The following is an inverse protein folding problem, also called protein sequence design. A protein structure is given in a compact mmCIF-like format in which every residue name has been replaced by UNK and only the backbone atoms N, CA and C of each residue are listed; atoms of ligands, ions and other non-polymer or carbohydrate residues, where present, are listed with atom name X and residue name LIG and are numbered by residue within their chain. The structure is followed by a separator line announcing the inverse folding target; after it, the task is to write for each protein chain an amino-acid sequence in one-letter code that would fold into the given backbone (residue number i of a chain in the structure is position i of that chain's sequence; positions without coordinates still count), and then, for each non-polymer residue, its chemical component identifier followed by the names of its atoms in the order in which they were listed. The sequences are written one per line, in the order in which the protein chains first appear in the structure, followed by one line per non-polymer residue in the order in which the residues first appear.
data_IF_536534592345
#
_entry.id   IF_536534592345
#
_cell.length_a   1.000
_cell.length_b   1.000
_cell.length_c   1.000
_cell.angle_alpha   90.00
_cell.angle_beta   90.00
_cell.angle_gamma   90.00
#
_symmetry.space_group_name_H-M   'P 1'
#
loop_
_entity.id
_entity.type
_entity.pdbx_description
1 polymer ?
#
# COMPACT_ATOMS: atom_id res chain seq x y z
N UNK A 1 14.51 20.41 6.44
CA UNK A 1 15.71 21.49 5.98
C UNK A 1 15.67 22.39 7.31
N UNK A 2 16.95 22.69 7.26
CA UNK A 2 17.20 23.61 8.73
C UNK A 2 16.65 24.80 8.30
N UNK A 3 15.63 25.03 9.52
CA UNK A 3 14.69 26.42 9.75
C UNK A 3 15.38 27.48 10.72
N UNK A 4 15.49 28.76 10.23
CA UNK A 4 15.92 29.68 10.91
C UNK A 4 14.58 30.82 11.55
N UNK A 5 14.74 29.76 13.01
CA UNK A 5 13.46 31.10 13.70
C UNK A 5 14.57 31.74 14.66
N UNK A 6 13.49 33.04 14.51
CA UNK A 6 13.97 34.40 15.42
C UNK A 6 12.52 34.24 16.73
N UNK A 7 13.11 34.40 17.57
CA UNK A 7 12.91 34.81 19.18
C UNK A 7 12.33 36.27 19.17
N UNK A 8 10.98 36.54 20.21
CA UNK A 8 10.77 37.90 20.68
C UNK A 8 11.61 38.86 21.13
N UNK A 9 13.33 38.05 21.31
CA UNK A 9 13.89 38.58 22.15
C UNK A 9 14.59 39.33 20.88
N UNK A 10 14.47 38.87 19.64
CA UNK A 10 15.14 39.08 18.34
C UNK A 10 16.21 38.23 18.68
N UNK A 11 17.01 37.22 19.18
CA UNK A 11 17.78 35.63 19.03
C UNK A 11 17.47 34.96 18.01
N UNK A 12 18.09 34.73 17.14
CA UNK A 12 18.42 33.95 16.09
C UNK A 12 18.64 32.09 16.66
N UNK A 13 17.64 31.43 16.39
CA UNK A 13 17.68 30.01 16.51
C UNK A 13 18.06 28.57 15.66
N UNK A 14 18.58 28.01 15.11
CA UNK A 14 18.72 27.11 14.02
C UNK A 14 18.27 25.40 14.88
N UNK A 15 16.63 25.32 15.20
CA UNK A 15 16.61 23.81 15.16
C UNK A 15 17.09 22.47 14.51
N UNK A 16 17.30 21.51 15.04
CA UNK A 16 17.58 20.21 14.10
C UNK A 16 16.48 19.22 14.43
N UNK A 17 15.98 19.59 15.04
CA UNK A 17 14.50 18.74 15.37
C UNK A 17 13.49 19.28 16.17
N UNK A 18 12.38 18.55 16.72
CA UNK A 18 11.51 19.10 17.21
C UNK A 18 11.89 19.23 18.83
N UNK A 19 12.33 18.72 19.29
CA UNK A 19 13.12 18.96 20.93
C UNK A 19 14.27 19.96 20.89
N UNK A 20 14.57 20.29 19.70
CA UNK A 20 15.24 21.58 19.88
C UNK A 20 14.17 22.79 20.23
N UNK A 21 13.28 22.44 19.46
CA UNK A 21 12.42 23.52 19.34
C UNK A 21 10.99 23.62 20.63
N UNK A 22 10.99 22.45 21.41
CA UNK A 22 10.89 21.52 22.82
C UNK A 22 11.68 22.49 23.62
N UNK A 23 12.99 22.56 23.89
CA UNK A 23 13.53 23.19 25.07
C UNK A 23 13.66 24.42 24.65
N UNK A 24 12.82 25.37 23.43
CA UNK A 24 12.63 26.60 24.03
C UNK A 24 11.93 27.12 23.83
N UNK A 25 10.73 26.30 23.92
CA UNK A 25 9.26 26.67 24.66
C UNK A 25 9.52 26.48 25.94
N UNK A 26 10.04 25.47 26.29
CA UNK A 26 10.16 25.12 27.69
C UNK A 26 11.16 26.38 28.45
N UNK A 27 12.08 27.09 27.90
CA UNK A 27 12.52 28.76 27.93
C UNK A 27 11.88 29.90 28.25
N UNK A 28 10.72 30.10 27.17
CA UNK A 28 10.53 31.04 27.23
C UNK A 28 8.62 30.95 27.50
N UNK A 29 8.05 29.58 27.94
CA UNK A 29 6.87 30.11 27.83
C UNK A 29 6.75 28.48 29.02
N UNK A 30 7.86 28.28 29.61
CA UNK A 30 7.37 26.57 30.85
C UNK A 30 6.98 25.60 30.25
N UNK A 31 7.34 25.00 31.40
CA UNK A 31 7.16 23.22 31.02
C UNK A 31 5.91 22.77 30.38
N UNK A 32 4.75 23.21 31.46
CA UNK A 32 3.22 23.14 30.89
C UNK A 32 2.84 23.18 29.46
N UNK A 33 3.65 24.32 28.85
CA UNK A 33 3.20 24.52 27.51
C UNK A 33 3.96 23.42 26.59
N UNK A 34 5.12 23.75 26.94
CA UNK A 34 5.97 22.16 26.49
C UNK A 34 5.82 20.72 26.13
N UNK A 35 5.23 20.52 27.42
CA UNK A 35 4.25 19.21 27.57
C UNK A 35 2.95 19.03 26.85
N UNK A 36 2.19 19.79 26.97
CA UNK A 36 1.32 19.67 26.03
C UNK A 36 1.57 19.82 24.25
N UNK A 37 2.31 20.07 24.09
CA UNK A 37 3.25 20.30 22.81
C UNK A 37 3.73 18.84 22.78
N UNK A 38 4.77 18.76 23.01
CA UNK A 38 5.19 17.70 23.16
C UNK A 38 4.06 16.11 23.06
N UNK A 39 2.98 15.98 24.04
CA UNK A 39 1.90 15.37 23.51
C UNK A 39 1.46 14.97 21.64
N UNK A 40 0.82 16.33 22.13
CA UNK A 40 0.01 16.68 20.65
C UNK A 40 1.45 16.10 19.27
N UNK A 41 2.36 16.65 19.55
CA UNK A 41 3.39 16.22 18.68
C UNK A 41 3.81 14.30 18.15
N UNK A 42 3.63 14.04 19.67
CA UNK A 42 3.78 12.22 19.57
C UNK A 42 2.81 11.87 19.27
N UNK A 43 1.45 11.67 19.35
CA UNK A 43 0.37 11.52 18.92
C UNK A 43 0.34 11.83 17.15
N UNK A 44 1.34 12.62 16.58
CA UNK A 44 0.85 12.80 15.07
C UNK A 44 2.13 12.04 14.68
N UNK A 45 3.33 11.42 15.35
CA UNK A 45 4.08 10.36 14.77
C UNK A 45 3.59 9.43 15.13
N UNK A 46 3.11 9.16 15.97
CA UNK A 46 1.99 7.56 15.79
C UNK A 46 1.49 7.38 14.97
N UNK A 47 0.67 8.46 14.29
CA UNK A 47 -0.62 8.38 13.23
C UNK A 47 0.53 8.28 11.56
N UNK A 48 1.60 8.98 12.08
CA UNK A 48 2.62 8.75 10.60
C UNK A 48 2.75 7.12 10.39
N UNK A 49 3.16 6.56 11.79
CA UNK A 49 3.80 5.72 11.47
C UNK A 49 2.27 4.30 11.13
N UNK A 50 1.16 4.53 12.35
CA UNK A 50 0.10 3.79 11.57
C UNK A 50 -0.37 3.92 10.39
N UNK A 51 -0.16 5.26 9.62
CA UNK A 51 -0.32 5.35 7.96
C UNK A 51 0.54 4.33 7.41
N UNK A 52 2.18 4.94 7.48
CA UNK A 52 2.90 3.91 7.02
C UNK A 52 2.60 2.25 6.95
N UNK A 53 2.05 2.18 7.87
CA UNK A 53 1.49 0.30 7.88
C UNK A 53 1.07 -0.44 7.00
N UNK A 54 -0.54 0.81 7.26
CA UNK A 54 -1.59 0.32 6.56
C UNK A 54 -1.40 1.16 5.15
N UNK A 55 -0.08 1.39 4.56
CA UNK A 55 0.09 1.70 3.29
C UNK A 55 1.17 0.53 2.82
N UNK A 56 1.93 -0.20 3.47
CA UNK A 56 2.77 -1.27 3.18
C UNK A 56 1.43 -2.70 3.28
N UNK A 57 0.47 -2.39 4.30
CA UNK A 57 -0.08 -3.83 4.09
C UNK A 57 -1.63 -3.70 2.95
N UNK A 58 -1.74 -2.54 2.58
CA UNK A 58 -2.54 -2.34 1.59
C UNK A 58 -1.50 -2.64 0.07
N UNK A 59 -0.60 -2.29 -0.06
CA UNK A 59 0.54 -2.83 -1.07
C UNK A 59 0.66 -3.98 -0.87
N UNK A 60 0.86 -4.57 0.05
CA UNK A 60 0.93 -6.41 0.20
C UNK A 60 -0.09 -7.25 -0.40
N UNK A 61 -1.27 -6.27 -0.35
CA UNK A 61 -2.86 -6.84 -0.77
C UNK A 61 -3.19 -6.36 -2.26
N UNK A 62 -2.54 -5.33 -2.67
CA UNK A 62 -2.80 -5.06 -4.42
C UNK A 62 -1.95 -6.20 -4.91
N UNK A 63 -0.38 -6.26 -4.30
CA UNK A 63 0.68 -7.15 -5.09
C UNK A 63 0.02 -8.97 -4.74
N UNK A 64 -0.73 -9.33 -3.95
CA UNK A 64 -1.08 -10.55 -3.87
C UNK A 64 -2.57 -10.68 -4.77
N UNK A 65 -3.13 -9.69 -4.58
CA UNK A 65 -4.38 -9.60 -5.52
C UNK A 65 -3.88 -9.52 -7.24
N UNK A 66 -2.97 -9.16 -7.58
CA UNK A 66 -2.53 -8.65 -8.70
C UNK A 66 -1.57 -10.41 -9.33
N UNK A 67 -0.86 -10.94 -8.35
CA UNK A 67 -0.44 -12.37 -8.69
C UNK A 67 -1.58 -13.45 -8.41
N UNK A 68 -2.46 -13.55 -7.99
CA UNK A 68 -3.87 -14.02 -8.08
C UNK A 68 -5.16 -13.94 -9.29
N UNK A 69 -4.94 -12.50 -9.96
CA UNK A 69 -5.44 -12.30 -11.12
C UNK A 69 -4.43 -12.87 -12.16
N UNK A 70 -3.29 -12.43 -12.21
CA UNK A 70 -1.93 -13.12 -13.09
C UNK A 70 -2.61 -14.38 -13.54
N UNK A 71 -2.40 -15.35 -11.90
CA UNK A 71 -2.08 -16.88 -12.21
C UNK A 71 -3.89 -17.49 -12.89
N UNK A 72 -4.82 -16.66 -12.47
CA UNK A 72 -5.78 -17.06 -13.51
C UNK A 72 -5.74 -16.83 -14.73
N UNK A 73 -5.50 -15.84 -14.57
CA UNK A 73 -5.57 -15.70 -16.94
C UNK A 73 -4.63 -16.34 -17.42
N UNK A 74 -3.81 -17.02 -17.09
CA UNK A 74 -3.20 -17.62 -17.17
C UNK A 74 -3.16 -18.98 -17.20
N UNK A 75 -3.76 -19.56 -16.43
CA UNK A 75 -4.79 -20.85 -16.29
C UNK A 75 -5.97 -20.46 -17.64
N UNK A 76 -6.74 -19.40 -17.84
CA UNK A 76 -7.83 -19.28 -18.43
C UNK A 76 -6.95 -19.51 -19.82
N UNK A 77 -5.81 -18.74 -20.33
CA UNK A 77 -5.05 -18.52 -21.77
C UNK A 77 -4.99 -20.07 -21.85
N UNK A 78 -4.24 -20.53 -20.98
CA UNK A 78 -3.58 -22.12 -21.16
C UNK A 78 -4.54 -23.00 -21.60
N UNK A 79 -5.83 -22.97 -20.98
CA UNK A 79 -6.97 -24.11 -21.30
C UNK A 79 -7.56 -23.48 -22.55
N UNK A 80 -7.58 -21.82 -23.19
CA UNK A 80 -7.93 -21.56 -24.25
C UNK A 80 -7.06 -21.88 -25.72
N UNK A 81 -5.79 -22.06 -25.12
CA UNK A 81 -4.83 -22.43 -26.13
C UNK A 81 -5.17 -23.66 -26.80
N UNK A 82 -5.18 -24.40 -25.32
CA UNK A 82 -6.03 -26.37 -25.46
C UNK A 82 -7.10 -26.22 -26.04
N UNK A 83 -7.86 -25.40 -25.78
CA UNK A 83 -9.15 -25.52 -26.85
C UNK A 83 -8.62 -25.54 -28.22
N UNK A 84 -7.61 -23.89 -28.43
CA UNK A 84 -7.30 -23.97 -29.85
C UNK A 84 -6.65 -24.70 -30.65
N UNK A 85 -5.80 -25.85 -30.04
CA UNK A 85 -5.49 -26.69 -30.51
C UNK A 85 -6.20 -28.30 -30.82
N UNK A 86 -7.08 -28.13 -29.87
CA UNK A 86 -8.35 -28.82 -30.12
C UNK A 86 -9.15 -28.86 -31.55
N UNK A 87 -9.50 -27.82 -31.72
CA UNK A 87 -9.95 -26.82 -33.04
C UNK A 87 -9.34 -27.55 -34.13
N UNK A 88 -8.20 -27.40 -34.31
CA UNK A 88 -6.81 -26.94 -35.07
C UNK A 88 -6.82 -29.06 -35.88
N UNK A 89 -7.19 -29.55 -34.62
CA UNK A 89 -7.17 -30.87 -34.87
C UNK A 89 -7.90 -32.03 -35.87
N UNK A 90 -6.94 -33.01 -37.44
CA UNK A 90 -8.08 -33.07 -38.18
C UNK A 90 -9.34 -33.91 -37.66
N UNK A 91 -9.37 -34.46 -36.39
CA UNK A 91 -11.11 -34.98 -36.33
C UNK A 91 -11.22 -33.83 -35.39
N UNK A 92 -12.25 -33.47 -35.17
CA UNK A 92 -12.61 -32.84 -33.85
C UNK A 92 -13.48 -33.96 -32.79
N UNK A 93 -13.32 -33.78 -31.72
CA UNK A 93 -13.48 -34.56 -30.25
C UNK A 93 -14.36 -33.36 -29.45
N UNK A 94 -15.73 -33.69 -29.68
CA UNK A 94 -16.42 -32.72 -28.86
C UNK A 94 -16.86 -32.83 -27.42
N UNK A 95 -16.16 -34.21 -27.25
CA UNK A 95 -16.07 -34.14 -25.49
C UNK A 95 -15.10 -33.32 -24.70
N UNK A 96 -14.09 -33.44 -25.50
CA UNK A 96 -13.03 -32.54 -25.23
C UNK A 96 -12.55 -30.88 -25.15
N UNK A 97 -13.59 -30.82 -26.43
CA UNK A 97 -14.33 -28.99 -26.63
C UNK A 97 -15.07 -28.91 -25.51
N UNK A 98 -15.85 -29.64 -25.54
CA UNK A 98 -17.05 -28.78 -24.47
C UNK A 98 -16.38 -28.91 -22.65
N UNK A 99 -15.71 -29.84 -22.79
CA UNK A 99 -14.95 -29.88 -21.29
C UNK A 99 -13.83 -29.07 -21.54
N UNK A 100 -13.39 -28.29 -22.10
CA UNK A 100 -12.36 -26.79 -22.04
C UNK A 100 -13.09 -25.97 -21.76
N UNK A 101 -14.44 -25.66 -22.51
CA UNK A 101 -15.07 -24.88 -22.38
C UNK A 101 -15.77 -24.34 -21.46
N UNK A 102 -16.35 -25.64 -20.62
CA UNK A 102 -16.68 -25.97 -19.54
C UNK A 102 -15.42 -25.28 -17.92
N UNK A 103 -14.14 -25.45 -18.32
CA UNK A 103 -13.08 -25.52 -17.29
C UNK A 103 -13.02 -23.67 -17.46
N UNK A 104 -12.94 -23.30 -18.99
CA UNK A 104 -12.86 -21.70 -18.92
C UNK A 104 -13.99 -20.96 -18.21
N UNK A 105 -14.99 -21.56 -18.79
CA UNK A 105 -16.75 -20.75 -17.75
C UNK A 105 -16.26 -21.17 -16.25
N UNK A 106 -15.76 -22.25 -15.58
CA UNK A 106 -15.45 -22.27 -14.39
C UNK A 106 -14.56 -21.56 -13.74
N UNK A 107 -13.65 -21.43 -14.36
CA UNK A 107 -12.61 -20.56 -13.96
C UNK A 107 -12.81 -18.87 -13.66
N UNK A 108 -13.49 -18.45 -14.77
CA UNK A 108 -14.06 -17.46 -15.04
C UNK A 108 -15.57 -16.66 -13.63
N UNK A 109 -16.09 -17.63 -13.81
CA UNK A 109 -17.57 -17.77 -12.56
C UNK A 109 -16.62 -17.69 -11.31
N UNK A 110 -15.73 -18.59 -10.57
CA UNK A 110 -15.09 -18.34 -9.57
C UNK A 110 -14.71 -17.15 -9.21
N UNK A 111 -14.31 -16.16 -10.06
CA UNK A 111 -13.84 -14.61 -9.87
C UNK A 111 -14.50 -13.65 -9.96
N UNK A 112 -15.57 -14.17 -10.60
CA UNK A 112 -16.80 -12.79 -10.66
C UNK A 112 -17.96 -13.02 -9.77
#
# INVERSE_FOLDING_TARGET
MPHVLRLKDGKLITPFDQEDVLEIVEEYAGDEIRQYLAENLSDTDALEKELDRLYREHEEDLERLGDHQRAVLNAVREEAESLGNLLDAQRLDRRKLKKATDNIWRMCDREL
#
